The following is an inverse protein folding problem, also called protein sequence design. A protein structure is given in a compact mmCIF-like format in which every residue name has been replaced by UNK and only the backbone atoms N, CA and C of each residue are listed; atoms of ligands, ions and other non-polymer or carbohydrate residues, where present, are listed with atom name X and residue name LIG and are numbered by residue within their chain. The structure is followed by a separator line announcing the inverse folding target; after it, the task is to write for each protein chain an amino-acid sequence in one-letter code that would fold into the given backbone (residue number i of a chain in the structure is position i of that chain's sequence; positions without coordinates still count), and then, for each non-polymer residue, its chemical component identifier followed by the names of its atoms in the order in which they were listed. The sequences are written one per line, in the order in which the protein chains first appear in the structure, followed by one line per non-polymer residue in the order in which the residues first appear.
data_IF_617157506910
#
_entry.id   IF_617157506910
#
_cell.length_a   1.000
_cell.length_b   1.000
_cell.length_c   1.000
_cell.angle_alpha   90.00
_cell.angle_beta   90.00
_cell.angle_gamma   90.00
#
_symmetry.space_group_name_H-M   'P 1'
#
loop_
_entity.id
_entity.type
_entity.pdbx_description
1 polymer ?
#
# COMPACT_ATOMS: atom_id res chain seq x y z
N UNK A 1 -15.22 -16.60 -11.78
CA UNK A 1 -15.79 -16.91 -10.61
C UNK A 1 -15.01 -18.27 -10.13
N UNK A 2 -15.04 -18.55 -8.56
CA UNK A 2 -14.49 -20.36 -8.22
C UNK A 2 -15.56 -21.35 -8.52
N UNK A 3 -14.74 -22.38 -8.28
CA UNK A 3 -14.90 -23.52 -8.35
C UNK A 3 -15.04 -24.44 -7.29
N UNK A 4 -15.65 -25.27 -6.77
CA UNK A 4 -15.29 -26.12 -5.69
C UNK A 4 -16.14 -28.02 -5.81
N UNK A 5 -15.08 -28.85 -5.76
CA UNK A 5 -15.38 -29.75 -6.01
C UNK A 5 -16.25 -30.29 -4.89
N UNK A 6 -17.31 -30.90 -4.80
CA UNK A 6 -18.19 -31.61 -3.22
C UNK A 6 -18.04 -33.13 -3.44
N UNK A 7 -17.13 -33.71 -3.14
CA UNK A 7 -17.20 -35.40 -2.81
C UNK A 7 -18.43 -35.72 -1.61
N UNK A 8 -19.23 -36.06 -2.37
CA UNK A 8 -20.66 -36.71 -1.16
C UNK A 8 -19.99 -38.26 -0.38
N UNK A 9 -20.61 -38.38 0.45
CA UNK A 9 -20.37 -39.87 1.32
C UNK A 9 -20.76 -41.36 0.74
N UNK A 10 -20.07 -41.72 0.99
CA UNK A 10 -20.02 -43.22 0.50
C UNK A 10 -21.71 -43.77 0.41
N UNK A 11 -22.33 -43.24 1.80
CA UNK A 11 -23.50 -44.28 1.90
C UNK A 11 -24.40 -42.89 1.51
N UNK A 12 -24.19 -41.43 0.98
CA UNK A 12 -25.60 -41.16 0.42
C UNK A 12 -26.10 -41.82 -0.67
N UNK A 13 -27.63 -41.33 -0.87
CA UNK A 13 -28.73 -42.04 -1.68
C UNK A 13 -28.34 -41.23 -3.06
N UNK A 14 -27.23 -40.51 -2.86
CA UNK A 14 -26.88 -39.95 -4.39
C UNK A 14 -26.50 -40.93 -5.81
N UNK A 15 -26.47 -40.57 -6.75
CA UNK A 15 -25.94 -41.87 -7.78
C UNK A 15 -25.13 -41.07 -8.66
N UNK A 16 -24.68 -39.85 -8.50
CA UNK A 16 -22.90 -39.56 -8.68
C UNK A 16 -23.08 -38.86 -7.35
N UNK A 17 -21.37 -38.80 -7.12
CA UNK A 17 -20.88 -39.10 -5.80
C UNK A 17 -19.70 -37.92 -6.07
N UNK A 18 -19.89 -37.54 -7.11
CA UNK A 18 -19.17 -36.03 -6.76
C UNK A 18 -19.79 -34.89 -7.57
N UNK A 19 -19.75 -33.67 -7.64
CA UNK A 19 -20.37 -32.52 -8.14
C UNK A 19 -19.42 -31.30 -8.12
N UNK A 20 -19.35 -30.74 -9.38
CA UNK A 20 -18.80 -28.82 -9.41
C UNK A 20 -20.06 -28.35 -9.02
N UNK A 21 -19.38 -27.76 -7.90
CA UNK A 21 -20.04 -26.07 -7.85
C UNK A 21 -19.12 -25.07 -7.99
N UNK A 22 -20.68 -24.19 -9.26
CA UNK A 22 -19.69 -22.99 -9.76
C UNK A 22 -20.72 -21.78 -9.27
N UNK A 23 -19.49 -20.91 -8.40
CA UNK A 23 -20.19 -19.78 -7.54
C UNK A 23 -20.70 -18.88 -8.20
N UNK A 24 -20.25 -19.04 -9.91
CA UNK A 24 -20.90 -17.87 -11.04
C UNK A 24 -22.54 -18.02 -10.82
N UNK A 25 -22.95 -19.23 -10.76
CA UNK A 25 -24.51 -19.43 -10.55
C UNK A 25 -25.32 -18.69 -9.74
N UNK A 26 -24.38 -18.79 -8.51
CA UNK A 26 -25.27 -18.47 -7.34
C UNK A 26 -25.43 -17.02 -7.09
N UNK A 27 -26.70 -16.68 -7.25
CA UNK A 27 -27.17 -15.08 -6.99
C UNK A 27 -26.96 -14.17 -5.18
N UNK A 28 -26.68 -13.24 -5.40
CA UNK A 28 -25.86 -13.01 -4.05
C UNK A 28 -27.46 -12.39 -3.48
N UNK A 29 -27.73 -13.36 -2.15
CA UNK A 29 -28.98 -13.21 -1.37
C UNK A 29 -28.55 -11.78 -0.37
N UNK A 30 -29.91 -11.20 0.46
CA UNK A 30 -29.56 -10.50 1.66
C UNK A 30 -29.33 -10.67 2.47
N UNK A 31 -27.99 -9.93 3.52
CA UNK A 31 -27.31 -10.28 4.89
C UNK A 31 -27.99 -11.06 6.14
N UNK A 32 -29.60 -11.11 5.84
CA UNK A 32 -30.67 -11.85 6.50
C UNK A 32 -31.14 -13.39 6.10
N UNK A 33 -30.59 -13.72 5.00
CA UNK A 33 -31.13 -14.76 4.48
C UNK A 33 -29.92 -16.36 5.05
N UNK A 34 -30.80 -17.31 5.23
CA UNK A 34 -30.11 -18.56 5.82
C UNK A 34 -29.11 -19.37 5.07
N UNK A 35 -28.55 -18.35 4.20
CA UNK A 35 -27.62 -19.03 3.25
C UNK A 35 -28.27 -19.91 1.65
N UNK A 36 -27.31 -20.49 0.98
CA UNK A 36 -27.49 -21.49 -0.26
C UNK A 36 -27.21 -23.10 -0.11
N UNK A 37 -28.39 -23.42 0.13
CA UNK A 37 -28.28 -25.13 -0.16
C UNK A 37 -27.57 -26.20 -1.40
N UNK A 38 -26.30 -26.16 -1.46
CA UNK A 38 -25.66 -26.77 -1.91
C UNK A 38 -25.98 -28.57 -2.38
N UNK A 39 -26.05 -28.76 -1.47
CA UNK A 39 -26.46 -30.44 -1.48
C UNK A 39 -27.29 -30.90 -0.54
N UNK A 40 -28.30 -31.47 -0.96
CA UNK A 40 -29.37 -32.38 0.20
C UNK A 40 -28.49 -33.58 1.07
N UNK A 41 -27.30 -34.18 0.62
CA UNK A 41 -27.10 -35.59 1.18
C UNK A 41 -25.26 -34.99 1.90
N UNK A 42 -25.01 -35.61 2.93
CA UNK A 42 -24.01 -36.00 3.49
C UNK A 42 -22.69 -35.63 2.31
N UNK A 43 -22.06 -34.71 2.98
CA UNK A 43 -20.40 -34.60 2.25
C UNK A 43 -19.68 -35.08 3.19
N UNK A 44 -18.52 -35.37 2.66
CA UNK A 44 -17.03 -36.28 2.40
C UNK A 44 -15.91 -35.17 2.78
N UNK A 45 -15.46 -34.46 1.92
CA UNK A 45 -15.03 -33.31 1.45
C UNK A 45 -15.31 -32.38 0.30
N UNK A 46 -15.03 -31.39 0.62
CA UNK A 46 -14.46 -30.35 -0.31
C UNK A 46 -13.40 -29.74 -0.57
N UNK A 47 -12.94 -29.68 -1.91
CA UNK A 47 -11.82 -29.51 -2.45
C UNK A 47 -11.92 -28.19 -3.42
N UNK A 48 -11.16 -27.53 -3.66
CA UNK A 48 -11.17 -26.08 -4.47
C UNK A 48 -10.80 -26.87 -6.00
N UNK A 49 -11.61 -26.64 -7.04
CA UNK A 49 -10.84 -27.32 -8.30
C UNK A 49 -10.23 -26.14 -8.89
N UNK A 50 -10.57 -25.19 -8.88
CA UNK A 50 -10.37 -23.77 -9.42
C UNK A 50 -10.35 -22.63 -8.73
N UNK A 51 -9.23 -21.87 -8.03
CA UNK A 51 -9.47 -20.91 -7.99
C UNK A 51 -9.71 -19.84 -8.94
N UNK A 52 -10.93 -18.82 -9.11
CA UNK A 52 -11.22 -18.10 -9.57
C UNK A 52 -10.20 -17.17 -10.06
N UNK A 53 -9.52 -16.80 -11.20
CA UNK A 53 -9.16 -16.01 -11.66
C UNK A 53 -9.78 -14.48 -11.68
N UNK A 54 -9.49 -13.30 -11.03
CA UNK A 54 -10.52 -12.67 -10.48
C UNK A 54 -11.10 -11.81 -11.52
N UNK A 55 -12.17 -12.07 -11.70
CA UNK A 55 -13.15 -11.31 -12.65
C UNK A 55 -13.67 -9.95 -13.00
N UNK A 56 -12.67 -9.11 -12.01
CA UNK A 56 -12.85 -7.49 -11.76
C UNK A 56 -11.76 -7.35 -12.95
N UNK A 57 -12.13 -5.93 -13.74
CA UNK A 57 -11.31 -5.83 -14.60
C UNK A 57 -9.66 -4.74 -13.83
N UNK A 58 -8.76 -5.62 -14.50
CA UNK A 58 -7.65 -4.34 -13.68
C UNK A 58 -8.06 -2.76 -14.55
N UNK A 59 -8.42 -2.11 -13.48
CA UNK A 59 -8.96 -0.45 -13.72
C UNK A 59 -7.68 0.47 -12.96
N UNK A 60 -7.90 1.47 -13.64
CA UNK A 60 -6.76 2.85 -13.26
C UNK A 60 -7.59 3.62 -12.31
N UNK A 61 -6.38 3.50 -11.50
CA UNK A 61 -6.54 4.92 -9.96
C UNK A 61 -6.47 5.54 -9.84
N UNK A 62 -7.17 6.94 -9.23
CA UNK A 62 -5.93 8.10 -9.39
C UNK A 62 -6.48 8.14 -7.85
N UNK A 63 -5.60 9.25 -7.02
CA UNK A 63 -6.12 9.78 -5.58
C UNK A 63 -6.07 11.39 -5.89
N UNK A 64 -7.44 11.97 -5.99
CA UNK A 64 -7.69 13.61 -6.05
C UNK A 64 -7.49 14.14 -4.44
N UNK A 65 -5.97 14.37 -4.13
CA UNK A 65 -5.40 15.38 -3.10
C UNK A 65 -6.11 16.53 -2.82
N UNK A 66 -7.36 16.95 -3.57
CA UNK A 66 -8.18 18.13 -3.10
C UNK A 66 -9.44 17.52 -2.12
N UNK A 67 -10.00 16.53 -2.30
CA UNK A 67 -11.17 16.13 -2.08
C UNK A 67 -10.86 15.01 -1.28
N UNK A 68 -9.47 13.76 -1.67
CA UNK A 68 -9.03 13.00 -0.66
C UNK A 68 -9.81 11.92 -0.98
N UNK A 69 -9.77 11.68 -1.92
CA UNK A 69 -10.68 10.53 -2.42
C UNK A 69 -10.28 9.66 -3.97
N UNK A 70 -9.90 8.09 -3.85
CA UNK A 70 -10.15 7.29 -5.09
C UNK A 70 -11.28 7.59 -5.81
N UNK A 71 -10.36 7.67 -7.56
CA UNK A 71 -11.35 7.83 -8.39
C UNK A 71 -10.67 7.01 -9.84
N UNK A 72 -11.35 6.93 -10.83
CA UNK A 72 -11.11 5.88 -11.88
C UNK A 72 -11.24 7.16 -13.14
N UNK A 73 -11.86 8.43 -12.62
CA UNK A 73 -11.83 9.36 -13.97
C UNK A 73 -10.65 10.52 -14.03
N UNK A 74 -9.34 9.80 -13.93
CA UNK A 74 -8.15 10.53 -14.58
C UNK A 74 -8.01 12.10 -13.73
N UNK A 75 -8.54 11.87 -12.39
CA UNK A 75 -8.04 12.99 -11.65
C UNK A 75 -7.51 12.92 -10.62
N UNK A 76 -6.27 13.84 -10.13
CA UNK A 76 -5.15 13.90 -9.48
C UNK A 76 -3.87 12.80 -9.70
N UNK A 77 -3.28 12.06 -8.66
CA UNK A 77 -2.35 11.56 -8.89
C UNK A 77 -2.48 10.25 -9.25
N UNK A 78 -2.05 9.69 -10.25
CA UNK A 78 -2.02 8.52 -11.07
C UNK A 78 -1.84 7.28 -10.12
N UNK A 79 -2.23 6.31 -9.69
CA UNK A 79 -1.90 5.42 -8.83
C UNK A 79 -1.30 4.13 -9.44
N UNK A 80 -2.05 3.99 -10.45
CA UNK A 80 -1.63 2.48 -11.26
C UNK A 80 -2.83 1.65 -12.01
N UNK A 81 -2.21 0.89 -12.45
CA UNK A 81 -3.73 0.30 -13.02
C UNK A 81 -3.26 -1.93 -12.39
N UNK A 82 -4.39 -2.00 -11.35
CA UNK A 82 -4.21 -3.17 -10.71
C UNK A 82 -6.31 -3.81 -10.19
N UNK A 83 -6.01 -5.14 -10.17
CA UNK A 83 -7.34 -6.56 -10.19
C UNK A 83 -7.85 -6.03 -8.87
N UNK A 84 -7.43 -5.94 -7.98
CA UNK A 84 -8.01 -5.89 -6.18
C UNK A 84 -6.36 -5.84 -5.70
N UNK A 85 -5.88 -4.63 -5.66
CA UNK A 85 -4.18 -4.42 -4.74
C UNK A 85 -5.01 -3.92 -3.98
N UNK A 86 -4.27 -4.04 -2.29
CA UNK A 86 -4.48 -3.33 -1.27
C UNK A 86 -3.75 -1.85 -1.59
N UNK A 87 -3.79 -0.82 -1.59
CA UNK A 87 -3.17 0.15 -0.87
C UNK A 87 -2.21 0.59 0.49
N UNK A 88 -1.06 1.37 -0.02
CA UNK A 88 -0.09 1.77 1.49
C UNK A 88 -0.68 3.66 1.40
N UNK A 89 -1.28 4.07 2.54
CA UNK A 89 -1.19 5.83 3.07
C UNK A 89 -0.64 5.68 4.15
N UNK A 90 0.56 6.23 3.51
CA UNK A 90 1.53 7.08 4.70
C UNK A 90 1.16 8.26 5.22
N UNK A 91 0.68 8.68 6.43
CA UNK A 91 0.08 9.86 7.44
C UNK A 91 1.06 10.72 7.60
N UNK A 92 0.81 12.35 8.01
CA UNK A 92 1.62 13.13 8.57
C UNK A 92 2.19 13.20 9.95
N UNK A 93 1.29 12.33 10.74
CA UNK A 93 1.59 11.88 11.84
C UNK A 93 2.81 10.67 12.27
N UNK A 94 3.82 10.28 11.05
CA UNK A 94 4.36 8.89 10.85
C UNK A 94 3.72 7.74 10.94
N UNK A 95 2.10 7.51 10.94
CA UNK A 95 1.68 6.34 10.38
C UNK A 95 1.71 5.94 9.01
N UNK A 96 1.20 4.19 9.09
CA UNK A 96 0.83 4.03 7.88
C UNK A 96 -0.25 3.31 7.82
N UNK A 97 -1.31 3.04 6.88
CA UNK A 97 -2.43 2.68 6.91
C UNK A 97 -2.24 1.36 5.32
N UNK A 98 -2.71 -0.07 5.33
CA UNK A 98 -2.82 -0.72 4.46
C UNK A 98 -4.39 -0.99 3.88
N UNK A 99 -5.26 -0.29 3.11
CA UNK A 99 -6.32 -0.31 3.28
C UNK A 99 -6.74 -1.09 1.33
N UNK A 100 -8.04 -1.30 1.34
CA UNK A 100 -8.74 -1.30 -0.04
C UNK A 100 -8.54 -0.22 -1.28
N UNK A 101 -9.51 -0.21 -2.53
CA UNK A 101 -9.55 0.81 -3.46
C UNK A 101 -11.17 0.86 -3.35
N UNK A 102 -11.79 0.96 -2.00
CA UNK A 102 -13.37 1.39 -1.91
C UNK A 102 -12.82 3.03 -2.49
N UNK A 103 -14.19 3.37 -3.86
CA UNK A 103 -14.17 4.59 -4.18
C UNK A 103 -14.89 6.00 -3.01
N UNK A 104 -15.67 4.94 -2.09
CA UNK A 104 -16.78 5.96 -1.25
C UNK A 104 -15.40 6.36 0.06
N UNK A 105 -14.51 6.00 0.69
CA UNK A 105 -12.88 5.99 0.96
C UNK A 105 -12.82 7.43 1.12
N UNK A 106 -12.85 7.78 2.18
CA UNK A 106 -11.86 9.26 2.29
C UNK A 106 -11.13 9.50 3.33
N UNK A 107 -9.72 10.00 2.85
CA UNK A 107 -8.58 10.53 3.69
C UNK A 107 -8.68 11.90 3.68
N UNK A 108 -8.21 12.46 4.70
CA UNK A 108 -7.52 13.91 5.36
C UNK A 108 -6.65 14.30 4.17
N UNK A 109 -6.94 14.72 3.37
CA UNK A 109 -5.64 15.70 2.44
C UNK A 109 -4.87 16.10 2.80
N UNK A 110 -4.76 16.85 4.07
CA UNK A 110 -3.60 17.63 4.72
C UNK A 110 -2.75 16.70 5.36
N UNK A 111 -3.41 15.29 5.90
CA UNK A 111 -2.57 14.29 6.72
C UNK A 111 -2.20 13.09 5.56
N UNK A 112 -2.26 13.22 4.65
CA UNK A 112 -1.75 12.13 3.78
C UNK A 112 -0.51 12.74 2.93
N UNK A 113 0.61 12.07 3.25
CA UNK A 113 2.28 12.31 2.54
C UNK A 113 2.50 11.33 1.55
N UNK A 114 2.00 9.87 1.38
CA UNK A 114 2.01 8.88 0.10
C UNK A 114 0.22 8.24 0.06
N UNK A 115 -0.10 7.69 -1.36
CA UNK A 115 -1.17 6.84 -1.66
C UNK A 115 0.13 6.09 -2.33
N UNK A 116 0.14 4.70 -2.42
CA UNK A 116 0.61 4.12 -3.76
C UNK A 116 -0.05 2.62 -3.29
N UNK A 117 0.25 1.80 -4.57
CA UNK A 117 0.11 0.56 -4.62
C UNK A 117 0.51 -0.29 -3.50
N UNK A 118 -0.05 -1.39 -2.78
CA UNK A 118 1.26 -1.93 -1.81
C UNK A 118 2.07 -2.51 -2.12
N UNK A 119 3.39 -2.74 -1.64
CA UNK A 119 4.30 -3.83 -2.08
C UNK A 119 4.71 -4.28 -0.92
N UNK A 120 4.98 -5.75 -0.40
CA UNK A 120 5.47 -5.69 0.96
C UNK A 120 6.87 -5.86 0.52
N UNK A 121 7.44 -5.71 -0.66
CA UNK A 121 8.79 -5.88 -1.01
C UNK A 121 9.43 -4.29 -1.14
N UNK A 122 9.11 -3.10 -1.47
CA UNK A 122 9.12 -2.12 -1.75
C UNK A 122 9.72 -1.59 -0.36
N UNK A 123 10.76 -0.49 0.10
CA UNK A 123 11.44 -0.11 0.74
C UNK A 123 11.05 1.23 0.99
N UNK A 124 10.26 1.50 2.09
CA UNK A 124 9.62 2.88 2.44
C UNK A 124 10.83 3.83 2.94
N UNK A 125 11.47 5.26 2.21
CA UNK A 125 11.92 5.89 2.70
C UNK A 125 11.45 7.37 3.73
N UNK A 126 11.59 7.21 4.47
CA UNK A 126 10.97 8.27 5.68
C UNK A 126 12.05 9.73 6.31
N UNK A 127 11.75 10.60 6.32
CA UNK A 127 12.61 11.57 7.02
C UNK A 127 11.16 12.15 8.18
N UNK A 128 11.80 12.48 9.04
CA UNK A 128 11.11 12.46 10.36
C UNK A 128 11.41 13.62 11.19
N UNK A 129 10.65 14.17 12.25
CA UNK A 129 11.54 15.35 13.12
C UNK A 129 10.90 14.27 14.66
N UNK A 130 12.05 14.49 15.03
CA UNK A 130 12.24 13.95 16.66
C UNK A 130 12.13 15.43 17.36
N UNK A 131 11.35 16.24 17.51
CA UNK A 131 11.04 17.33 17.98
C UNK A 131 11.66 17.57 19.69
N UNK A 132 11.50 17.03 20.58
CA UNK A 132 12.18 16.27 21.56
C UNK A 132 13.75 16.56 21.39
N UNK A 133 14.01 16.40 20.75
CA UNK A 133 15.75 16.36 20.57
C UNK A 133 16.30 17.30 19.50
N UNK A 134 14.88 17.92 18.51
CA UNK A 134 15.29 19.19 17.44
C UNK A 134 16.11 18.16 16.52
N UNK A 135 16.02 17.12 16.07
CA UNK A 135 16.77 16.31 15.25
C UNK A 135 15.71 15.92 13.91
N UNK A 136 16.12 15.95 13.08
CA UNK A 136 15.72 14.90 11.66
C UNK A 136 16.30 13.53 11.43
N UNK A 137 15.22 12.37 11.79
CA UNK A 137 15.83 11.72 11.61
C UNK A 137 15.36 10.87 10.18
N UNK A 138 16.19 9.59 9.65
CA UNK A 138 16.08 9.47 8.53
C UNK A 138 15.67 8.08 8.55
N UNK A 139 14.73 7.20 7.90
CA UNK A 139 14.00 5.41 8.20
C UNK A 139 14.12 5.17 6.97
N UNK A 140 14.90 4.16 6.63
CA UNK A 140 14.40 2.69 5.52
C UNK A 140 14.15 1.81 6.08
N UNK A 141 12.65 0.91 5.90
CA UNK A 141 12.16 -0.07 6.28
C UNK A 141 11.02 -0.41 5.32
N UNK A 142 10.37 -2.03 5.34
CA UNK A 142 9.72 -2.63 4.45
C UNK A 142 8.78 -3.02 5.71
N UNK A 143 6.91 -2.60 5.25
CA UNK A 143 5.93 -3.37 5.65
C UNK A 143 6.16 -4.31 6.03
N UNK A 144 5.82 -5.07 7.24
CA UNK A 144 5.82 -5.99 7.75
C UNK A 144 4.92 -7.25 8.11
N UNK A 145 3.75 -5.97 8.33
CA UNK A 145 2.50 -6.51 8.85
C UNK A 145 1.30 -6.27 6.97
N UNK A 146 0.22 -7.28 7.21
CA UNK A 146 -0.99 -7.05 6.36
C UNK A 146 -1.89 -7.06 6.94
N UNK A 147 -2.03 -6.47 8.33
CA UNK A 147 -3.28 -5.85 8.82
C UNK A 147 -4.10 -4.73 8.02
N UNK A 148 -5.12 -5.12 7.75
CA UNK A 148 -6.21 -3.94 6.65
C UNK A 148 -6.70 -2.94 7.75
N UNK A 149 -7.06 -2.04 7.24
CA UNK A 149 -7.68 -0.81 7.81
C UNK A 149 -7.77 -0.70 9.11
N UNK A 150 -6.32 -0.82 9.74
CA UNK A 150 -5.53 -0.39 11.36
C UNK A 150 -4.45 0.68 10.74
N UNK A 151 -4.26 2.07 11.46
CA UNK A 151 -2.92 2.49 11.69
C UNK A 151 -1.66 1.97 12.63
N UNK A 152 -0.63 1.95 12.04
CA UNK A 152 0.55 1.57 12.45
C UNK A 152 1.62 2.88 12.64
N UNK A 153 1.74 3.13 13.79
CA UNK A 153 2.98 3.99 14.03
C UNK A 153 4.54 3.30 13.62
N UNK A 154 5.28 4.01 12.62
CA UNK A 154 6.54 4.04 12.30
C UNK A 154 7.29 4.85 13.07
N UNK A 155 7.32 6.23 13.48
CA UNK A 155 8.31 7.23 14.12
C UNK A 155 7.75 6.78 15.15
N UNK A 156 8.64 7.60 16.64
CA UNK A 156 9.02 7.61 17.61
C UNK A 156 7.58 8.73 18.38
N UNK A 157 6.88 8.10 19.03
CA UNK A 157 5.63 8.58 19.38
C UNK A 157 6.26 10.00 20.21
N UNK A 158 5.74 10.88 20.26
CA UNK A 158 6.03 12.05 21.00
C UNK A 158 5.22 13.76 20.57
N UNK A 159 4.94 14.48 21.02
CA UNK A 159 4.54 15.85 20.98
C UNK A 159 5.18 16.45 19.82
N UNK A 160 4.70 17.32 18.78
CA UNK A 160 5.61 17.71 17.78
C UNK A 160 6.05 16.91 16.89
N UNK A 161 6.16 15.82 17.05
CA UNK A 161 7.08 14.93 16.17
C UNK A 161 6.04 14.41 15.24
N UNK A 162 6.75 15.06 13.53
CA UNK A 162 5.48 14.96 12.07
C UNK A 162 6.95 14.01 11.50
N UNK A 163 6.36 13.07 10.23
CA UNK A 163 6.34 13.32 8.97
C UNK A 163 6.54 14.43 8.23
N UNK A 164 7.97 14.24 7.57
CA UNK A 164 8.35 15.51 6.54
C UNK A 164 8.69 15.23 5.04
N UNK A 165 9.32 13.80 4.85
CA UNK A 165 9.09 13.46 3.59
C UNK A 165 8.92 12.13 3.52
N UNK A 166 8.14 11.36 2.78
CA UNK A 166 8.40 9.68 2.12
C UNK A 166 8.59 9.61 0.93
N UNK A 167 9.17 8.19 0.43
CA UNK A 167 8.88 8.20 -0.92
C UNK A 167 9.28 6.24 -0.44
N UNK A 168 9.17 6.38 -2.04
CA UNK A 168 9.01 4.35 -2.21
C UNK A 168 10.25 4.26 -3.30
N UNK A 169 10.84 4.92 -3.58
CA UNK A 169 12.12 5.31 -4.35
C UNK A 169 13.29 4.17 -3.93
N UNK A 170 13.68 3.30 -4.44
CA UNK A 170 15.05 2.10 -4.54
C UNK A 170 15.97 3.38 -3.90
N UNK A 171 16.26 3.45 -4.49
CA UNK A 171 18.12 4.88 -4.70
C UNK A 171 17.46 6.36 -3.97
N UNK A 172 16.59 6.76 -3.12
CA UNK A 172 15.82 8.25 -2.89
C UNK A 172 17.34 9.14 -2.47
N UNK A 173 17.27 9.92 -3.46
CA UNK A 173 18.12 11.03 -2.97
C UNK A 173 16.90 12.49 -2.33
N UNK A 174 17.58 12.98 -1.32
CA UNK A 174 16.70 13.79 -0.67
C UNK A 174 17.27 15.24 -0.64
N UNK A 175 16.85 15.89 -1.36
CA UNK A 175 17.45 17.77 -1.61
C UNK A 175 16.78 18.40 -0.13
N UNK A 176 17.63 18.66 0.45
CA UNK A 176 17.27 19.89 1.59
C UNK A 176 17.89 20.95 1.20
N UNK A 177 16.85 22.17 1.18
CA UNK A 177 16.92 23.43 0.74
C UNK A 177 16.70 24.06 2.51
N UNK A 178 18.12 24.95 2.75
CA UNK A 178 18.11 25.89 3.69
C UNK A 178 18.90 27.15 3.78
N UNK A 179 17.95 27.91 4.75
CA UNK A 179 18.42 29.08 4.43
C UNK A 179 17.70 30.56 4.83
N UNK A 180 18.11 31.93 5.01
CA UNK A 180 17.29 32.81 4.22
C UNK A 180 18.06 33.79 3.63
N UNK A 181 17.36 34.58 2.98
CA UNK A 181 17.40 35.59 2.04
C UNK A 181 18.28 35.33 1.14
N UNK A 182 19.56 35.69 0.90
CA UNK A 182 20.84 35.42 -0.06
C UNK A 182 21.58 34.32 -0.03
N UNK A 183 21.66 33.53 1.18
CA UNK A 183 22.03 32.11 1.67
C UNK A 183 21.52 31.35 1.69
N UNK A 184 20.32 30.90 0.80
CA UNK A 184 19.72 29.61 0.32
C UNK A 184 20.97 28.54 0.23
N UNK A 185 21.37 27.47 1.16
CA UNK A 185 21.91 26.03 1.10
C UNK A 185 20.89 25.07 0.48
N UNK A 186 21.56 24.84 -0.52
CA UNK A 186 20.70 23.31 -1.20
C UNK A 186 22.05 22.21 -1.18
N UNK A 187 21.13 21.05 -0.62
CA UNK A 187 22.30 19.67 -0.19
C UNK A 187 21.71 18.87 -0.60
N UNK A 188 22.42 17.98 -1.22
CA UNK A 188 21.59 16.57 -1.74
C UNK A 188 22.14 15.45 -0.65
N UNK A 189 21.45 14.61 -0.50
CA UNK A 189 21.67 13.32 0.49
C UNK A 189 21.25 12.13 0.03
N UNK A 190 22.49 11.42 -0.41
CA UNK A 190 21.78 9.94 -1.28
C UNK A 190 21.48 9.01 -0.54
N UNK A 191 20.68 8.92 0.29
CA UNK A 191 19.64 7.95 1.68
C UNK A 191 20.16 6.92 1.13
N UNK A 192 19.82 6.29 0.23
CA UNK A 192 19.95 4.50 -0.46
C UNK A 192 21.55 4.34 -0.29
N UNK A 193 22.56 4.93 0.00
CA UNK A 193 23.80 5.12 0.21
C UNK A 193 24.31 5.30 1.89
N UNK A 194 23.46 6.00 2.05
CA UNK A 194 23.81 6.58 3.83
C UNK A 194 22.97 5.57 4.40
N UNK A 195 22.39 5.01 4.40
CA UNK A 195 20.92 4.26 5.27
C UNK A 195 20.46 2.69 5.20
N UNK A 196 20.46 1.65 5.54
CA UNK A 196 20.63 0.44 5.48
C UNK A 196 18.90 -0.06 5.75
N UNK A 197 18.37 -0.20 4.88
CA UNK A 197 17.14 -1.05 5.50
C UNK A 197 17.34 -1.91 7.24
N UNK A 198 16.29 -0.71 7.60
CA UNK A 198 15.92 -1.37 9.29
C UNK A 198 14.31 -1.80 9.57
N UNK A 199 14.47 -2.41 10.85
CA UNK A 199 13.45 -2.81 11.54
C UNK A 199 12.29 -1.58 11.27
N UNK A 200 10.90 -2.08 10.66
CA UNK A 200 9.91 -0.72 10.93
C UNK A 200 9.54 0.18 12.52
N UNK A 201 10.12 -1.01 13.07
CA UNK A 201 10.13 0.35 14.82
C UNK A 201 11.58 0.68 15.00
N UNK A 202 12.62 0.38 14.08
CA UNK A 202 14.15 1.40 14.37
C UNK A 202 13.55 2.88 14.66
N UNK A 203 14.83 3.13 15.05
CA UNK A 203 14.14 4.76 15.30
C UNK A 203 14.77 5.89 13.79
N UNK A 204 16.07 5.46 13.26
CA UNK A 204 16.39 5.53 12.22
C UNK A 204 17.82 6.01 12.16
N UNK A 205 18.41 6.61 11.60
CA UNK A 205 19.86 7.55 11.45
C UNK A 205 19.29 8.52 11.77
N UNK A 206 20.45 9.46 12.52
CA UNK A 206 20.57 10.94 12.13
C UNK A 206 20.74 11.59 10.96
N UNK A 207 20.03 12.43 10.46
CA UNK A 207 20.18 13.18 9.31
C UNK A 207 20.58 14.55 9.01
N UNK A 208 19.73 15.20 10.04
CA UNK A 208 20.65 16.78 10.32
C UNK A 208 20.06 17.47 11.76
N UNK A 209 20.77 18.50 12.24
CA UNK A 209 19.60 18.90 13.28
C UNK A 209 18.45 19.71 12.38
N UNK A 210 17.05 19.98 13.39
CA UNK A 210 16.22 20.69 13.28
C UNK A 210 16.48 22.55 12.64
N UNK A 211 15.94 22.80 11.62
CA UNK A 211 15.80 24.02 11.32
C UNK A 211 14.71 24.63 10.62
N UNK A 212 14.05 25.59 11.25
CA UNK A 212 12.75 25.97 10.75
C UNK A 212 12.39 26.26 8.82
N UNK A 213 13.71 26.56 8.31
CA UNK A 213 13.44 27.24 7.00
C UNK A 213 14.34 26.01 6.42
N UNK A 214 14.54 24.79 6.81
CA UNK A 214 14.45 23.19 6.23
C UNK A 214 13.38 22.93 4.86
N UNK A 215 13.58 23.01 4.01
CA UNK A 215 12.53 22.34 3.05
C UNK A 215 13.08 21.61 2.55
N UNK A 216 12.00 19.83 2.10
CA UNK A 216 12.51 18.96 2.02
C UNK A 216 11.80 18.18 0.88
N UNK A 217 12.55 17.55 -0.17
CA UNK A 217 12.36 17.32 -1.37
C UNK A 217 12.84 16.40 -1.85
N UNK A 218 12.07 14.58 -2.25
CA UNK A 218 12.44 13.80 -2.64
C UNK A 218 12.84 14.13 -4.18
N UNK A 219 14.45 13.67 -4.92
CA UNK A 219 14.93 13.85 -6.33
C UNK A 219 14.19 13.37 -7.40
N UNK A 220 13.27 13.35 -8.33
CA UNK A 220 12.89 12.72 -9.62
C UNK A 220 13.55 11.76 -10.21
N UNK A 221 12.79 10.26 -10.18
CA UNK A 221 14.19 9.39 -11.33
C UNK A 221 13.77 10.47 -12.64
N UNK A 222 14.67 10.70 -13.11
CA UNK A 222 14.32 11.11 -14.72
C UNK A 222 14.08 10.16 -15.72
N UNK A 223 13.51 9.87 -16.41
CA UNK A 223 12.47 9.09 -17.22
C UNK A 223 13.29 8.38 -18.02
N UNK A 224 14.62 8.93 -18.22
CA UNK A 224 15.42 7.99 -19.13
C UNK A 224 16.08 7.34 -18.91
N UNK A 225 16.13 5.78 -18.19
CA UNK A 225 16.44 4.95 -17.74
C UNK A 225 15.65 3.68 -17.81
N UNK A 226 14.42 3.90 -18.90
CA UNK A 226 14.12 2.46 -19.73
C UNK A 226 14.49 2.60 -20.82
N UNK A 227 16.35 2.19 -20.94
CA UNK A 227 16.72 1.44 -21.86
C UNK A 227 15.80 0.24 -22.64
N UNK A 228 15.56 0.43 -23.70
CA UNK A 228 15.18 -1.17 -24.23
C UNK A 228 15.82 -1.91 -24.49
N UNK A 229 15.26 -3.27 -23.97
CA UNK A 229 15.91 -4.42 -23.94
C UNK A 229 16.38 -5.15 -25.18
N UNK A 230 17.79 -5.00 -25.61
CA UNK A 230 18.39 -5.01 -26.83
C UNK A 230 18.51 -6.82 -27.25
N UNK A 231 17.66 -7.31 -26.51
CA UNK A 231 17.82 -8.58 -27.14
C UNK A 231 16.05 -9.44 -27.00
N UNK A 232 15.64 -8.78 -28.25
CA UNK A 232 14.36 -9.68 -29.31
C UNK A 232 14.90 -9.59 -30.81
N UNK A 233 15.71 -10.05 -30.78
CA UNK A 233 16.10 -10.77 -32.97
C UNK A 233 16.22 -12.64 -33.01
#
# INVERSE_FOLDING_TARGET
AEVVRVLLSPNAGARNKELDFYFENLDIKGRSSMGNQVTKYSVKSIKLKEKGKSTLERRKYWYDDKLGRLNTEEKGLYLGTFENENLIVVFRDGSYEITDTELTQRFDPEKVMLVEQFNPEKVITAVYLDKEKNIFNVKRFRIETSTMHSKFSFIKEGDGNALFAVTSIEDPVLIVQGGSGKQVRTVRFKIGKMVDVMGWKAIGAKLMEFTKSAEMEWEQPSEENEQPSLFDA
#
